data_IF_472432752294
#
_entry.id   IF_472432752294
#
_cell.length_a   1.000
_cell.length_b   1.000
_cell.length_c   1.000
_cell.angle_alpha   90.00
_cell.angle_beta   90.00
_cell.angle_gamma   90.00
#
_symmetry.space_group_name_H-M   'P 1'
#
loop_
_entity.id
_entity.type
_entity.pdbx_description
1 polymer ?
#
# COMPACT_ATOMS: atom_id res chain seq x y z
N UNK A 1 32.63 -32.71 -46.83
CA UNK A 1 32.71 -33.17 -46.00
C UNK A 1 32.50 -31.81 -44.60
N UNK A 2 33.54 -31.16 -44.43
CA UNK A 2 33.74 -29.75 -43.19
C UNK A 2 32.76 -28.72 -43.19
N UNK A 3 32.10 -28.83 -44.75
CA UNK A 3 31.13 -27.37 -44.83
C UNK A 3 29.82 -28.39 -44.68
N UNK A 4 29.64 -29.46 -44.27
CA UNK A 4 28.35 -29.84 -43.77
C UNK A 4 28.09 -29.92 -42.32
N UNK A 5 29.24 -30.31 -41.93
CA UNK A 5 29.57 -30.22 -40.30
C UNK A 5 29.43 -28.87 -39.77
N UNK A 6 29.80 -27.79 -40.47
CA UNK A 6 29.75 -26.73 -40.40
C UNK A 6 28.14 -25.83 -40.13
N UNK A 7 27.54 -26.63 -41.48
CA UNK A 7 26.44 -26.28 -41.58
C UNK A 7 25.57 -26.62 -40.28
N UNK A 8 25.43 -27.90 -40.16
CA UNK A 8 24.85 -28.88 -39.02
C UNK A 8 25.06 -28.36 -37.76
N UNK A 9 26.31 -27.81 -37.23
CA UNK A 9 26.99 -26.78 -35.74
C UNK A 9 25.83 -25.61 -36.11
N UNK A 10 25.80 -25.52 -37.11
CA UNK A 10 25.15 -23.36 -36.99
C UNK A 10 23.82 -23.95 -36.76
N UNK A 11 22.81 -24.69 -37.34
CA UNK A 11 21.36 -25.23 -37.01
C UNK A 11 21.14 -25.74 -35.70
N UNK A 12 21.86 -26.31 -35.01
CA UNK A 12 21.87 -27.13 -33.90
C UNK A 12 22.22 -25.75 -32.92
N UNK A 13 22.98 -25.07 -32.82
CA UNK A 13 23.09 -23.70 -32.27
C UNK A 13 22.57 -22.60 -31.93
N UNK A 14 21.57 -22.40 -33.47
CA UNK A 14 20.19 -21.68 -33.99
C UNK A 14 19.26 -22.03 -33.00
N UNK A 15 18.88 -23.70 -32.83
CA UNK A 15 17.61 -23.72 -32.36
C UNK A 15 17.84 -23.99 -30.91
N UNK A 16 18.98 -24.63 -30.46
CA UNK A 16 19.88 -24.44 -28.63
C UNK A 16 19.79 -23.05 -28.40
N UNK A 17 19.65 -22.06 -28.93
CA UNK A 17 19.65 -20.52 -29.00
C UNK A 17 18.33 -19.55 -28.76
N UNK A 18 17.27 -20.40 -29.82
CA UNK A 18 15.85 -20.36 -29.47
C UNK A 18 15.38 -21.21 -28.70
N UNK A 19 15.91 -22.08 -27.84
CA UNK A 19 15.25 -22.86 -26.70
C UNK A 19 15.89 -21.80 -25.15
N UNK A 20 17.04 -21.78 -25.25
CA UNK A 20 17.78 -20.65 -24.06
C UNK A 20 16.60 -19.59 -23.73
N UNK A 21 16.52 -18.92 -25.30
CA UNK A 21 15.55 -17.40 -25.38
C UNK A 21 14.38 -17.80 -24.62
N UNK A 22 13.77 -18.84 -25.44
CA UNK A 22 12.24 -19.18 -24.36
C UNK A 22 11.98 -19.81 -23.27
N UNK A 23 13.48 -20.18 -22.86
CA UNK A 23 13.06 -20.33 -21.76
C UNK A 23 13.40 -19.46 -20.71
N UNK A 24 14.18 -18.30 -20.99
CA UNK A 24 14.54 -16.62 -20.38
C UNK A 24 13.43 -16.02 -20.46
N UNK A 25 12.12 -16.25 -21.45
CA UNK A 25 11.27 -15.42 -21.57
C UNK A 25 10.31 -15.95 -20.43
N UNK A 26 10.19 -17.34 -20.47
CA UNK A 26 9.18 -17.97 -19.71
C UNK A 26 9.49 -17.87 -17.84
N UNK A 27 11.05 -17.73 -17.67
CA UNK A 27 11.32 -17.45 -16.35
C UNK A 27 10.51 -15.69 -15.70
N UNK A 28 11.21 -14.82 -16.97
CA UNK A 28 10.79 -13.63 -16.86
C UNK A 28 9.32 -13.12 -16.69
N UNK A 29 8.14 -14.19 -17.75
CA UNK A 29 7.31 -13.80 -17.28
C UNK A 29 6.49 -14.85 -16.08
N UNK A 30 6.88 -15.63 -15.30
CA UNK A 30 6.66 -16.40 -13.68
C UNK A 30 6.73 -15.38 -13.05
N UNK A 31 8.36 -14.50 -12.73
CA UNK A 31 8.74 -14.12 -12.09
C UNK A 31 8.20 -12.28 -11.98
N UNK A 32 7.48 -11.95 -13.33
CA UNK A 32 6.90 -10.25 -13.57
C UNK A 32 5.38 -10.90 -12.70
N UNK A 33 4.89 -11.93 -12.95
CA UNK A 33 3.59 -12.18 -12.80
C UNK A 33 3.53 -12.94 -10.83
N UNK A 34 5.03 -13.55 -10.87
CA UNK A 34 4.53 -13.71 -8.75
C UNK A 34 4.64 -12.01 -8.47
N UNK A 35 5.22 -11.33 -8.94
CA UNK A 35 6.07 -10.01 -8.12
C UNK A 35 4.36 -9.28 -8.24
N UNK A 36 4.00 -9.02 -9.57
CA UNK A 36 2.41 -8.43 -9.58
C UNK A 36 1.58 -9.08 -8.33
N UNK A 37 1.56 -10.16 -8.23
CA UNK A 37 0.62 -10.71 -7.36
C UNK A 37 1.17 -10.10 -5.74
N UNK A 38 2.14 -10.48 -5.46
CA UNK A 38 2.55 -9.87 -4.17
C UNK A 38 2.39 -8.15 -4.04
N UNK A 39 2.80 -7.49 -5.17
CA UNK A 39 2.48 -6.18 -5.00
C UNK A 39 0.78 -5.94 -4.57
N UNK A 40 0.00 -7.11 -5.80
CA UNK A 40 -1.68 -6.25 -5.75
C UNK A 40 -1.89 -7.17 -4.05
N UNK A 41 -1.28 -8.54 -3.08
CA UNK A 41 -1.61 -8.84 -2.19
C UNK A 41 -1.24 -7.99 -1.08
N UNK A 42 -0.10 -7.41 -0.98
CA UNK A 42 0.36 -6.96 0.06
C UNK A 42 -0.65 -5.01 -0.11
N UNK A 43 -0.72 -4.51 -1.36
CA UNK A 43 -1.68 -3.27 -0.86
C UNK A 43 -3.38 -3.77 -0.48
N UNK A 44 -3.67 -5.10 -0.99
CA UNK A 44 -4.82 -5.36 -0.29
C UNK A 44 -4.70 -5.54 1.33
N UNK A 45 -3.85 -6.22 1.66
CA UNK A 45 -3.17 -6.13 2.91
C UNK A 45 -3.51 -5.18 3.72
N UNK A 46 -2.32 -4.15 3.16
CA UNK A 46 -2.71 -2.57 3.80
C UNK A 46 -4.01 -2.30 4.18
N UNK A 47 -4.92 -1.95 2.77
CA UNK A 47 -6.08 -1.93 2.81
C UNK A 47 -7.25 -1.80 4.09
N UNK A 48 -7.02 -3.31 4.38
CA UNK A 48 -7.69 -4.18 5.29
C UNK A 48 -7.46 -3.84 6.37
N UNK A 49 -6.12 -3.61 6.46
CA UNK A 49 -5.52 -3.02 7.80
C UNK A 49 -5.88 -1.01 8.30
N UNK A 50 -6.13 -0.90 7.15
CA UNK A 50 -6.42 0.54 7.23
C UNK A 50 -8.13 0.91 7.54
N UNK A 51 -8.51 -0.11 6.74
CA UNK A 51 -9.83 -0.23 7.48
C UNK A 51 -10.71 -0.80 8.29
N UNK A 52 -9.80 -1.48 9.23
CA UNK A 52 -9.91 -1.80 10.25
C UNK A 52 -9.63 -0.72 11.32
N UNK A 53 -8.45 -0.18 11.10
CA UNK A 53 -8.69 1.44 12.13
C UNK A 53 -10.03 1.74 12.04
N UNK A 54 -10.04 2.24 10.33
CA UNK A 54 -11.72 3.49 10.49
C UNK A 54 -12.77 2.81 10.84
N UNK A 55 -12.68 1.33 10.80
CA UNK A 55 -13.76 0.60 11.39
C UNK A 55 -13.72 0.92 12.99
N UNK A 56 -12.68 1.12 13.57
CA UNK A 56 -12.76 1.07 15.16
C UNK A 56 -12.99 3.12 15.12
N UNK A 57 -12.44 3.95 14.31
CA UNK A 57 -12.74 5.21 14.02
C UNK A 57 -14.80 5.19 13.91
N UNK A 58 -15.05 4.62 13.51
CA UNK A 58 -16.48 4.73 13.42
C UNK A 58 -17.30 4.19 14.47
N UNK A 59 -16.62 3.41 15.09
CA UNK A 59 -17.29 2.49 16.41
C UNK A 59 -17.02 3.87 17.00
N UNK A 60 -16.00 4.83 17.63
CA UNK A 60 -15.91 5.62 18.34
C UNK A 60 -16.48 6.98 18.14
N UNK A 61 -16.68 7.15 16.48
CA UNK A 61 -18.14 8.43 16.81
C UNK A 61 -19.49 7.57 16.92
N UNK A 62 -19.78 6.76 17.12
CA UNK A 62 -21.17 5.90 17.34
C UNK A 62 -21.27 6.19 18.89
N UNK A 63 -20.43 5.85 19.57
CA UNK A 63 -20.08 6.59 21.06
C UNK A 63 -20.27 7.76 21.60
N UNK A 64 -19.68 8.92 20.32
CA UNK A 64 -19.36 10.22 20.87
C UNK A 64 -20.72 11.07 20.24
N UNK A 65 -21.48 10.14 19.21
CA UNK A 65 -22.89 11.05 19.17
C UNK A 65 -23.83 10.13 20.24
N UNK A 66 -23.56 8.99 20.74
CA UNK A 66 -24.20 9.28 22.05
C UNK A 66 -24.31 9.84 23.28
N UNK A 67 -22.72 10.86 23.22
CA UNK A 67 -22.65 11.25 24.59
C UNK A 67 -23.12 12.73 24.12
N UNK A 68 -22.98 12.97 22.77
CA UNK A 68 -23.79 14.34 22.11
C UNK A 68 -25.18 14.42 22.65
N UNK A 69 -25.83 13.24 22.72
CA UNK A 69 -27.57 13.09 23.00
C UNK A 69 -27.47 13.34 24.55
N UNK A 70 -26.39 13.33 25.21
CA UNK A 70 -26.88 12.70 26.78
C UNK A 70 -25.95 14.51 27.74
N UNK A 71 -25.56 15.45 26.40
CA UNK A 71 -24.91 16.59 26.57
C UNK A 71 -23.66 16.73 27.05
N UNK A 72 -22.72 17.45 26.83
CA UNK A 72 -21.41 17.64 27.03
C UNK A 72 -21.02 17.73 28.98
N UNK A 73 -21.40 16.72 29.45
CA UNK A 73 -21.06 16.85 31.13
C UNK A 73 -19.78 16.64 31.27
N UNK A 74 -18.89 16.45 32.32
CA UNK A 74 -18.17 15.86 33.12
C UNK A 74 -17.75 14.43 32.60
N UNK A 75 -18.73 13.68 32.80
CA UNK A 75 -18.86 12.26 32.65
C UNK A 75 -19.09 11.46 30.82
N UNK A 76 -19.73 12.60 30.35
CA UNK A 76 -19.11 12.68 28.91
C UNK A 76 -18.53 12.99 28.14
N UNK A 77 -17.29 13.61 29.52
CA UNK A 77 -16.12 14.01 28.58
C UNK A 77 -14.90 12.58 29.57
N UNK A 78 -15.20 12.45 30.01
CA UNK A 78 -14.62 11.00 31.29
C UNK A 78 -15.28 9.62 29.77
N UNK A 79 -15.77 9.21 29.72
CA UNK A 79 -16.43 8.15 28.67
C UNK A 79 -16.11 8.79 27.20
N UNK A 80 -15.38 10.05 27.12
CA UNK A 80 -14.84 10.20 25.49
C UNK A 80 -13.11 9.60 25.57
N UNK A 81 -13.03 10.23 26.98
CA UNK A 81 -11.18 10.00 27.63
C UNK A 81 -11.35 8.54 27.68
N UNK A 82 -12.48 7.66 28.20
CA UNK A 82 -11.66 6.41 28.43
C UNK A 82 -12.11 5.08 26.68
N UNK A 83 -13.20 5.95 25.87
CA UNK A 83 -13.04 5.07 24.67
C UNK A 83 -12.08 5.82 23.53
N UNK A 84 -11.14 6.89 23.79
CA UNK A 84 -10.27 7.14 22.92
C UNK A 84 -8.62 6.46 24.09
N UNK A 85 -9.34 5.98 24.83
CA UNK A 85 -8.04 5.55 25.89
C UNK A 85 -8.11 4.09 25.23
N UNK A 86 -8.87 3.24 24.90
CA UNK A 86 -9.51 2.10 25.05
C UNK A 86 -9.06 1.63 23.26
N UNK A 87 -9.15 2.23 22.56
CA UNK A 87 -8.67 2.35 21.34
C UNK A 87 -7.33 2.67 20.87
N UNK A 88 -6.97 2.15 20.10
CA UNK A 88 -5.39 1.85 20.66
C UNK A 88 -4.57 2.26 19.19
N UNK A 89 -5.64 3.08 18.22
CA UNK A 89 -5.44 3.89 16.83
C UNK A 89 -5.70 5.34 17.13
N UNK A 90 -6.46 5.53 18.12
CA UNK A 90 -7.15 6.78 18.15
C UNK A 90 -6.38 7.70 18.83
N UNK A 91 -6.30 8.73 18.43
CA UNK A 91 -5.31 10.22 19.16
C UNK A 91 -6.44 10.53 20.14
N UNK A 92 -7.50 11.58 19.31
CA UNK A 92 -8.17 12.02 20.25
C UNK A 92 -9.82 12.12 19.21
N UNK A 93 -10.87 12.00 20.47
CA UNK A 93 -12.49 12.61 19.89
C UNK A 93 -13.02 13.55 19.97
N UNK A 94 -13.22 14.39 19.16
CA UNK A 94 -13.42 15.90 18.97
C UNK A 94 -15.45 15.81 18.58
N UNK A 95 -15.82 16.49 19.36
CA UNK A 95 -17.48 16.94 19.12
C UNK A 95 -17.54 18.85 18.59
N UNK A 96 -17.79 18.58 17.41
CA UNK A 96 -18.19 19.96 17.14
C UNK A 96 -19.46 20.06 16.89
N UNK A 97 -20.00 21.52 17.55
CA UNK A 97 -21.18 21.96 17.34
C UNK A 97 -21.19 23.52 17.35
N UNK A 98 -22.40 24.01 16.27
CA UNK A 98 -22.34 25.41 16.23
C UNK A 98 -21.20 25.69 15.65
N UNK A 99 -19.79 25.21 15.06
CA UNK A 99 -18.55 25.97 14.27
C UNK A 99 -17.46 25.90 15.52
N UNK A 100 -18.29 25.31 16.85
CA UNK A 100 -17.34 25.40 18.04
C UNK A 100 -16.99 23.99 18.54
N UNK A 101 -15.57 23.82 19.49
CA UNK A 101 -15.53 22.67 19.93
C UNK A 101 -16.22 22.43 21.04
N UNK A 102 -17.38 21.69 21.02
CA UNK A 102 -18.27 21.89 22.29
C UNK A 102 -17.78 20.77 23.27
N UNK A 103 -16.83 19.15 23.14
CA UNK A 103 -16.70 18.54 23.57
C UNK A 103 -15.43 17.99 23.24
N UNK A 104 -14.25 17.47 24.04
CA UNK A 104 -12.85 16.70 23.54
C UNK A 104 -12.79 16.06 24.57
N UNK A 105 -12.26 14.48 24.15
CA UNK A 105 -11.83 13.39 24.67
C UNK A 105 -10.81 13.78 25.67
N UNK A 106 -9.93 15.14 25.52
CA UNK A 106 -8.84 15.69 26.06
C UNK A 106 -9.23 16.65 27.23
N UNK A 107 -8.60 16.72 28.19
CA UNK A 107 -9.05 17.32 29.51
C UNK A 107 -8.77 18.76 29.03
N UNK A 108 -9.73 19.40 29.67
CA UNK A 108 -10.56 20.70 29.01
C UNK A 108 -10.53 21.19 27.89
N UNK A 109 -11.11 20.54 27.16
CA UNK A 109 -11.82 20.57 25.83
C UNK A 109 -10.46 21.39 24.72
N UNK A 110 -9.29 21.02 25.19
CA UNK A 110 -8.33 21.10 24.04
C UNK A 110 -8.25 20.22 22.67
N UNK A 111 -7.66 20.80 21.83
CA UNK A 111 -7.49 20.13 20.69
C UNK A 111 -5.78 20.01 20.12
N UNK A 112 -6.02 19.15 18.94
CA UNK A 112 -4.39 18.53 18.62
C UNK A 112 -4.21 19.36 17.26
N UNK A 113 -5.54 19.77 16.34
CA UNK A 113 -5.55 20.21 15.60
C UNK A 113 -5.78 21.94 15.48
N UNK A 114 -5.05 22.32 14.55
CA UNK A 114 -4.84 24.19 14.80
C UNK A 114 -6.35 24.61 14.59
N UNK A 115 -7.19 24.45 13.56
CA UNK A 115 -8.31 25.01 13.20
C UNK A 115 -9.61 23.61 12.74
N UNK A 116 -9.91 22.87 13.81
CA UNK A 116 -10.49 21.74 13.49
C UNK A 116 -11.93 22.03 12.51
N UNK A 117 -12.07 23.52 13.01
CA UNK A 117 -13.67 24.23 12.41
C UNK A 117 -13.69 24.59 11.08
N UNK A 118 -12.58 24.41 10.70
CA UNK A 118 -12.26 24.71 9.30
C UNK A 118 -11.93 23.83 8.12
N UNK A 119 -11.85 23.01 8.41
CA UNK A 119 -11.61 21.64 7.88
C UNK A 119 -13.00 21.62 7.36
N UNK A 120 -12.76 20.87 5.74
CA UNK A 120 -13.39 20.17 5.06
C UNK A 120 -14.96 19.38 5.44
N UNK A 121 -15.59 19.37 5.03
CA UNK A 121 -17.03 18.49 5.87
C UNK A 121 -16.71 16.93 4.80
N UNK A 122 -15.47 16.52 4.41
CA UNK A 122 -15.50 15.27 3.33
C UNK A 122 -14.93 14.32 4.60
N UNK A 123 -15.85 12.78 4.83
CA UNK A 123 -15.65 11.52 4.92
C UNK A 123 -14.34 11.13 5.80
N UNK A 124 -13.25 11.97 4.91
CA UNK A 124 -11.96 11.24 4.96
C UNK A 124 -10.79 12.43 4.80
N UNK A 125 -9.62 12.93 5.57
CA UNK A 125 -8.75 13.46 5.18
C UNK A 125 -7.75 13.40 6.05
N UNK A 126 -6.48 13.75 4.99
CA UNK A 126 -5.27 13.64 5.46
C UNK A 126 -4.56 14.89 6.16
N UNK A 127 -4.25 15.15 7.48
CA UNK A 127 -3.58 16.34 7.78
C UNK A 127 -2.26 16.42 7.53
N UNK A 128 -1.10 17.49 7.09
CA UNK A 128 0.29 17.46 7.06
C UNK A 128 0.67 17.48 8.75
N UNK A 129 1.56 17.62 9.06
CA UNK A 129 2.30 17.67 10.56
C UNK A 129 2.04 19.09 10.64
N UNK A 130 2.29 20.25 10.05
CA UNK A 130 2.21 21.56 9.94
C UNK A 130 0.85 22.14 10.92
N UNK A 131 -0.36 21.21 10.47
CA UNK A 131 -1.54 21.65 10.68
C UNK A 131 -1.99 21.33 12.47
N UNK A 132 -0.80 20.84 12.76
CA UNK A 132 -0.97 19.81 14.08
C UNK A 132 0.13 20.39 15.16
N UNK A 133 -0.19 20.22 16.19
CA UNK A 133 0.23 20.68 17.50
C UNK A 133 1.73 20.38 18.08
N UNK A 134 1.41 18.62 17.50
CA UNK A 134 2.49 18.02 18.06
C UNK A 134 3.40 17.75 16.89
N UNK A 135 3.15 18.39 15.79
CA UNK A 135 3.82 18.45 14.65
C UNK A 135 4.07 16.74 14.10
N UNK A 136 3.05 16.50 14.42
CA UNK A 136 3.07 14.58 13.37
C UNK A 136 1.59 14.80 12.28
N UNK A 137 1.89 13.95 11.32
CA UNK A 137 0.88 14.24 10.81
C UNK A 137 -0.51 12.90 10.75
N UNK A 138 -1.97 13.49 10.89
CA UNK A 138 -3.30 12.75 11.51
C UNK A 138 -3.96 12.49 10.10
N UNK A 139 -4.57 10.96 10.10
CA UNK A 139 -5.79 11.09 9.62
C UNK A 139 -6.85 11.46 10.20
N UNK A 140 -8.08 11.82 9.60
CA UNK A 140 -9.20 12.72 10.37
C UNK A 140 -10.38 11.65 9.48
N UNK A 141 -10.92 11.63 10.67
CA UNK A 141 -12.34 10.43 10.39
C UNK A 141 -13.48 11.53 10.67
N UNK A 142 -14.72 11.84 9.69
CA UNK A 142 -15.80 12.57 9.91
C UNK A 142 -16.74 11.71 10.20
N UNK A 143 -17.72 12.33 10.80
CA UNK A 143 -18.96 11.72 10.91
C UNK A 143 -19.87 12.83 11.32
N UNK A 144 -21.04 13.41 10.33
CA UNK A 144 -22.10 13.98 10.77
C UNK A 144 -23.20 13.55 11.66
N UNK A 145 -24.24 13.86 12.18
CA UNK A 145 -25.29 13.83 12.64
C UNK A 145 -25.85 14.91 12.77
N UNK A 146 -26.88 15.31 12.25
CA UNK A 146 -27.70 16.73 12.58
C UNK A 146 -27.03 17.49 12.73
N UNK A 147 -26.56 18.68 14.26
CA UNK A 147 -26.19 19.77 14.48
C UNK A 147 -24.72 19.18 14.82
N UNK A 148 -24.73 18.32 14.93
CA UNK A 148 -23.09 17.88 15.39
C UNK A 148 -22.22 17.14 14.88
N UNK A 149 -21.15 17.49 14.44
CA UNK A 149 -19.88 16.56 13.93
C UNK A 149 -19.22 16.35 14.79
N UNK A 150 -18.36 14.88 14.87
CA UNK A 150 -17.42 14.44 15.38
C UNK A 150 -16.76 13.94 14.01
N UNK A 151 -15.33 14.58 15.18
CA UNK A 151 -14.05 14.16 14.32
C UNK A 151 -13.20 13.57 15.26
N UNK A 152 -12.34 12.47 14.48
CA UNK A 152 -11.46 11.12 15.19
C UNK A 152 -10.38 11.46 14.30
N UNK A 153 -9.14 11.67 15.17
CA UNK A 153 -7.78 11.83 14.43
C UNK A 153 -7.38 10.16 14.82
N UNK A 154 -6.48 9.83 13.73
CA UNK A 154 -5.89 8.74 14.08
C UNK A 154 -4.20 9.13 13.56
N UNK A 155 -3.83 8.64 14.30
CA UNK A 155 -1.96 8.47 14.38
C UNK A 155 -1.58 8.28 13.27
N UNK A 156 -0.73 8.38 12.94
CA UNK A 156 0.19 8.74 11.50
C UNK A 156 1.58 7.05 11.86
N UNK A 157 1.17 6.97 12.74
CA UNK A 157 2.44 5.63 13.40
C UNK A 157 1.26 4.21 12.83
N UNK A 158 0.16 4.19 12.87
CA UNK A 158 -0.59 3.36 12.94
C UNK A 158 -0.90 3.18 11.47
N UNK A 159 -1.17 4.26 10.61
CA UNK A 159 -1.29 3.97 9.25
C UNK A 159 -0.20 3.91 8.88
N UNK A 160 1.04 3.94 9.13
CA UNK A 160 2.53 3.73 8.15
C UNK A 160 2.84 2.21 9.32
N UNK A 161 2.36 1.53 9.87
CA UNK A 161 2.62 -0.05 10.40
C UNK A 161 1.68 -0.54 9.86
N UNK A 162 0.55 -0.40 8.89
CA UNK A 162 -0.43 -0.68 8.18
C UNK A 162 0.23 -0.99 7.13
N UNK A 163 0.71 0.11 6.68
CA UNK A 163 1.52 0.42 4.75
C UNK A 163 2.80 -0.82 4.93
N UNK A 164 3.49 -0.62 5.92
CA UNK A 164 4.45 -1.82 6.23
C UNK A 164 4.21 -3.18 5.89
N UNK A 165 4.84 -3.91 4.93
CA UNK A 165 5.45 -5.15 4.36
C UNK A 165 6.48 -6.09 5.03
N UNK A 166 6.85 -6.58 5.71
CA UNK A 166 7.96 -7.41 6.31
C UNK A 166 9.17 -7.73 4.88
N UNK A 167 8.12 -8.45 4.03
CA UNK A 167 9.18 -8.71 2.59
C UNK A 167 9.67 -7.83 1.47
N UNK A 168 9.39 -6.26 1.73
CA UNK A 168 10.00 -5.45 0.95
C UNK A 168 9.29 -3.87 1.75
N UNK A 169 10.50 -3.26 0.76
CA UNK A 169 10.67 -1.50 1.30
C UNK A 169 9.20 -0.90 0.35
N UNK A 170 8.39 -1.95 -0.07
CA UNK A 170 7.41 -1.18 -1.45
C UNK A 170 6.90 0.31 -0.96
N UNK A 171 7.03 0.97 -1.85
CA UNK A 171 6.12 2.36 -2.32
C UNK A 171 5.09 2.50 -1.71
N UNK A 172 4.43 1.73 -0.77
CA UNK A 172 3.27 1.97 -0.83
C UNK A 172 2.46 2.91 0.38
N UNK A 173 1.83 4.13 -0.66
CA UNK A 173 1.17 5.46 -0.09
C UNK A 173 -0.61 5.36 0.11
N UNK A 174 -0.74 5.25 1.26
CA UNK A 174 -1.86 5.83 1.06
C UNK A 174 -2.36 7.21 1.13
N UNK A 175 -3.66 7.10 -0.15
CA UNK A 175 -3.83 8.58 -0.65
C UNK A 175 -5.42 7.98 -0.07
N UNK A 176 -5.56 9.67 0.20
CA UNK A 176 -7.09 10.02 0.57
C UNK A 176 -7.37 11.42 -0.10
N UNK A 177 -8.62 11.49 -1.08
CA UNK A 177 -8.67 12.99 -1.91
C UNK A 177 -7.48 13.21 -2.74
N UNK A 178 -6.81 14.67 -2.59
CA UNK A 178 -5.81 15.10 -3.51
C UNK A 178 -4.62 15.09 -2.61
N UNK A 179 -4.63 13.84 -1.49
CA UNK A 179 -3.32 13.92 -0.37
C UNK A 179 -2.56 12.68 -0.52
N UNK A 180 -1.55 12.50 -0.17
CA UNK A 180 -0.81 11.23 0.05
C UNK A 180 -0.02 10.70 1.06
N UNK A 181 -0.12 9.83 2.03
CA UNK A 181 0.89 9.46 2.82
C UNK A 181 1.61 8.40 2.99
N UNK A 182 3.25 8.45 2.46
CA UNK A 182 3.46 7.46 2.39
C UNK A 182 4.39 6.67 4.21
N UNK A 183 5.28 5.40 3.78
CA UNK A 183 5.97 4.75 4.91
C UNK A 183 6.37 6.16 5.91
N UNK A 184 7.57 7.09 4.68
CA UNK A 184 7.92 7.93 4.80
C UNK A 184 7.22 9.28 4.91
N UNK A 185 8.16 10.54 5.51
CA UNK A 185 7.94 12.09 5.12
C UNK A 185 6.23 12.46 5.57
N UNK A 186 6.01 13.63 5.70
CA UNK A 186 4.79 14.20 5.95
C UNK A 186 3.88 14.07 4.34
N UNK A 187 2.62 14.48 5.21
CA UNK A 187 1.78 14.50 3.46
C UNK A 187 1.75 15.02 2.48
N UNK A 188 2.03 15.03 1.47
CA UNK A 188 2.16 15.44 0.22
C UNK A 188 0.90 15.04 -0.84
N UNK A 189 1.05 16.51 -1.42
CA UNK A 189 0.14 16.08 -2.49
C UNK A 189 0.12 15.15 -3.42
N UNK A 190 -0.72 14.31 -3.96
CA UNK A 190 -0.69 12.99 -4.76
C UNK A 190 -0.02 13.25 -5.98
N UNK A 191 1.02 12.71 -6.34
CA UNK A 191 2.21 12.96 -7.53
C UNK A 191 1.38 11.59 -8.49
N UNK A 192 1.18 11.86 -9.93
CA UNK A 192 0.88 11.27 -10.56
C UNK A 192 2.30 10.46 -10.39
N UNK A 193 2.92 9.70 -10.78
CA UNK A 193 3.54 8.83 -11.31
C UNK A 193 3.37 7.50 -12.61
N UNK A 194 4.03 7.44 -13.62
CA UNK A 194 3.62 6.37 -14.82
C UNK A 194 4.16 5.03 -14.46
N UNK A 195 4.66 4.32 -13.07
CA UNK A 195 4.98 3.25 -12.69
C UNK A 195 4.08 2.68 -11.52
N UNK A 196 3.33 3.58 -11.24
CA UNK A 196 2.12 3.06 -10.23
C UNK A 196 1.09 2.91 -10.44
N UNK A 197 0.15 1.94 -9.51
CA UNK A 197 -1.01 1.39 -9.74
C UNK A 197 -1.95 1.69 -8.74
N UNK A 198 -3.17 1.54 -8.55
CA UNK A 198 -3.94 2.05 -7.63
C UNK A 198 -4.98 0.99 -7.23
N UNK A 199 -4.90 0.31 -5.97
CA UNK A 199 -5.69 -0.16 -5.21
C UNK A 199 -7.16 0.28 -4.21
N UNK A 200 -8.18 0.28 -5.13
CA UNK A 200 -9.65 1.23 -3.99
C UNK A 200 -10.13 0.75 -3.19
N UNK A 201 -10.48 1.14 -1.85
CA UNK A 201 -10.88 0.44 -1.16
C UNK A 201 -12.18 0.57 -1.12
N UNK A 202 -12.97 -0.77 -0.70
CA UNK A 202 -14.53 -0.67 -0.80
C UNK A 202 -15.31 -0.04 -0.30
N UNK A 203 -15.20 0.04 1.29
CA UNK A 203 -15.99 0.33 2.81
C UNK A 203 -15.61 1.95 2.63
N UNK A 204 -14.25 2.05 2.17
CA UNK A 204 -13.84 4.17 2.47
C UNK A 204 -13.53 4.30 1.57
N UNK A 205 -13.54 5.88 1.92
CA UNK A 205 -13.18 6.96 0.49
C UNK A 205 -11.78 6.75 0.89
N UNK A 206 -10.68 5.87 0.64
CA UNK A 206 -9.49 5.85 0.16
C UNK A 206 -8.89 4.47 -0.86
N UNK A 207 -7.58 5.06 -1.31
CA UNK A 207 -6.58 4.17 -2.30
C UNK A 207 -5.50 3.75 -1.68
N UNK A 208 -4.71 2.84 -1.84
CA UNK A 208 -3.52 2.48 -1.64
C UNK A 208 -2.94 2.19 -2.99
N UNK A 209 -2.17 3.22 -3.12
CA UNK A 209 -0.77 3.32 -4.14
C UNK A 209 0.11 2.28 -4.36
N UNK A 210 0.64 1.62 -4.93
CA UNK A 210 1.70 0.80 -5.31
C UNK A 210 2.39 1.00 -6.49
N UNK A 211 4.22 0.40 -5.82
CA UNK A 211 4.78 0.43 -7.27
C UNK A 211 4.15 -1.10 -8.39
N UNK A 212 4.15 -0.72 -9.66
CA UNK A 212 4.06 -1.26 -10.60
C UNK A 212 5.33 -2.29 -11.13
N UNK A 213 4.87 -3.32 -11.57
CA UNK A 213 6.01 -4.41 -11.89
C UNK A 213 6.82 -4.44 -13.41
N UNK A 214 7.73 -3.80 -13.42
CA UNK A 214 8.05 -3.73 -15.05
C UNK A 214 8.30 -5.08 -15.58
N UNK A 215 7.99 -5.35 -17.07
CA UNK A 215 8.00 -6.58 -17.44
C UNK A 215 8.84 -7.61 -17.42
N UNK A 216 10.42 -6.36 -17.55
CA UNK A 216 11.74 -6.80 -17.31
C UNK A 216 12.31 -6.09 -16.12
N UNK A 217 12.86 -7.41 -15.76
CA UNK A 217 14.12 -6.67 -14.70
C UNK A 217 15.58 -7.47 -14.67
N UNK A 218 16.31 -7.06 -14.96
CA UNK A 218 17.76 -7.90 -15.08
C UNK A 218 18.07 -8.53 -13.42
N UNK A 219 17.67 -7.03 -12.63
CA UNK A 219 17.91 -7.14 -11.24
C UNK A 219 16.99 -8.32 -10.88
N UNK A 220 16.06 -8.90 -10.71
CA UNK A 220 15.09 -9.51 -10.78
C UNK A 220 15.71 -11.19 -11.32
N UNK A 221 15.36 -10.97 -12.86
CA UNK A 221 16.22 -12.20 -13.30
C UNK A 221 17.46 -12.87 -12.39
N UNK A 222 18.87 -12.09 -12.38
CA UNK A 222 19.95 -12.37 -11.25
C UNK A 222 19.38 -12.73 -9.73
N UNK A 223 18.66 -12.10 -8.92
CA UNK A 223 18.35 -12.66 -8.03
C UNK A 223 18.14 -13.67 -7.77
N UNK A 224 16.38 -13.39 -8.04
CA UNK A 224 15.32 -14.58 -7.80
C UNK A 224 15.41 -15.51 -9.09
N UNK A 225 16.37 -15.04 -10.07
CA UNK A 225 16.38 -16.12 -11.46
C UNK A 225 17.77 -16.78 -11.55
N UNK A 226 18.55 -16.97 -11.00
CA UNK A 226 19.38 -17.47 -11.33
C UNK A 226 20.11 -18.95 -11.68
N UNK A 227 19.29 -19.50 -10.54
CA UNK A 227 19.68 -21.17 -10.63
C UNK A 227 18.23 -21.37 -11.69
N UNK A 228 17.32 -21.20 -12.13
CA UNK A 228 16.45 -21.45 -13.22
C UNK A 228 17.70 -21.02 -14.20
N UNK A 229 18.46 -19.72 -14.73
CA UNK A 229 19.20 -19.68 -15.77
C UNK A 229 20.38 -20.84 -16.18
N UNK A 230 20.84 -21.13 -14.94
CA UNK A 230 22.22 -22.50 -15.07
C UNK A 230 21.49 -23.38 -15.59
N UNK A 231 20.18 -23.75 -15.07
CA UNK A 231 19.44 -25.12 -15.76
C UNK A 231 19.07 -24.87 -17.10
N UNK A 232 18.15 -24.32 -17.44
CA UNK A 232 18.10 -23.59 -18.82
C UNK A 232 19.26 -23.80 -19.35
N UNK A 233 20.26 -23.26 -19.22
CA UNK A 233 21.73 -23.38 -20.22
C UNK A 233 22.07 -24.39 -20.31
N UNK A 234 21.82 -24.86 -18.99
CA UNK A 234 22.78 -26.48 -18.86
C UNK A 234 21.91 -27.06 -20.01
N UNK A 235 20.04 -27.43 -19.89
CA UNK A 235 19.25 -27.74 -21.17
C UNK A 235 19.60 -27.81 -22.52
N UNK A 236 19.73 -26.31 -22.28
CA UNK A 236 19.92 -25.09 -23.90
C UNK A 236 21.40 -26.80 -24.58
N UNK A 237 22.59 -26.62 -23.57
CA UNK A 237 24.02 -27.01 -23.66
C UNK A 237 23.66 -28.69 -24.20
N UNK A 238 23.03 -29.28 -23.21
CA UNK A 238 22.51 -30.59 -23.67
C UNK A 238 21.98 -30.66 -25.09
N UNK A 239 20.83 -30.16 -25.05
CA UNK A 239 19.92 -30.22 -26.73
C UNK A 239 20.90 -29.93 -27.65
N UNK A 240 21.94 -28.83 -27.63
CA UNK A 240 22.91 -28.98 -28.55
C UNK A 240 24.02 -29.74 -29.47
N UNK A 241 24.31 -30.44 -28.10
CA UNK A 241 24.82 -31.65 -27.96
C UNK A 241 24.29 -32.59 -28.48
N UNK A 242 23.04 -33.04 -28.33
CA UNK A 242 22.00 -34.03 -28.83
C UNK A 242 21.87 -33.96 -30.27
N UNK A 243 21.16 -32.41 -30.16
CA UNK A 243 21.14 -32.34 -32.05
C UNK A 243 22.07 -32.45 -33.01
N UNK A 244 23.37 -31.99 -32.92
CA UNK A 244 24.72 -31.72 -33.09
C UNK A 244 25.40 -33.18 -33.37
N UNK A 245 24.83 -34.22 -32.81
CA UNK A 245 25.40 -35.73 -33.00
C UNK A 245 24.03 -36.17 -33.70
N UNK A 246 23.04 -35.96 -33.40
CA UNK A 246 21.73 -36.64 -34.30
C UNK A 246 22.07 -36.21 -36.12
N UNK A 247 22.04 -34.93 -35.96
CA UNK A 247 22.49 -33.87 -37.51
C UNK A 247 24.16 -35.04 -38.02
N UNK A 248 25.05 -35.03 -37.53
CA UNK A 248 26.13 -35.26 -37.87
C UNK A 248 26.08 -37.44 -38.27
N UNK A 249 24.80 -37.58 -38.34
CA UNK A 249 24.63 -39.18 -37.98
C UNK A 249 23.81 -39.37 -39.46
N UNK A 250 22.75 -38.33 -39.29
CA UNK A 250 21.53 -38.57 -40.23
C UNK A 250 21.70 -37.41 -41.72
N UNK A 251 22.64 -36.78 -41.78
CA UNK A 251 22.83 -35.62 -42.56
C UNK A 251 24.24 -35.58 -43.28
#
# INVERSE_FOLDING_TARGET
>A
MKEIKRRNAWIAFSLALVVFLAGVFVINWQLWHSDQATHVAAARQAAKKIAAILDEAHAATATALNVSRSGCSGQGQFQLGTEAALQPHLRTILLIKDGQVWCSSLPGNRVLTLHPESLPDEKLQLLPARMMVNKRPVLIYHTRSAQVRVIVSISDIHLRDALYSDEDNAGLALSVNHQMIARYGDVEPLKASPHQDIFSSPDYPFRIIYPESPFFSPGRLFQNGFGLLIFIFSVSLLFYFLLRKYLNVYT
#
